data_IF_201520629974
#
_entry.id   IF_201520629974
#
_cell.length_a   1.000
_cell.length_b   1.000
_cell.length_c   1.000
_cell.angle_alpha   90.00
_cell.angle_beta   90.00
_cell.angle_gamma   90.00
#
_symmetry.space_group_name_H-M   'P 1'
#
loop_
_entity.id
_entity.type
_entity.pdbx_description
1 polymer ?
#
# COMPACT_ATOMS: atom_id res chain seq x y z
N UNK A 1 -56.12 6.53 24.69
CA UNK A 1 -56.08 5.91 23.56
C UNK A 1 -54.36 6.22 22.98
N UNK A 2 -54.08 4.94 22.93
CA UNK A 2 -52.41 4.69 22.91
C UNK A 2 -52.48 4.26 21.40
N UNK A 3 -51.78 5.04 20.83
CA UNK A 3 -51.28 4.30 19.27
C UNK A 3 -49.82 4.72 19.29
N UNK A 4 -49.28 3.77 19.36
CA UNK A 4 -47.89 3.37 19.05
C UNK A 4 -46.97 2.38 17.57
N UNK A 5 -47.10 3.28 16.59
CA UNK A 5 -46.64 2.43 15.73
C UNK A 5 -44.82 2.87 15.81
N UNK A 6 -44.62 1.47 15.69
CA UNK A 6 -43.20 0.95 15.53
C UNK A 6 -42.87 0.96 13.95
N UNK A 7 -41.92 1.76 13.64
CA UNK A 7 -41.02 1.35 12.36
C UNK A 7 -40.48 0.13 12.53
N UNK A 8 -40.08 -0.46 11.57
CA UNK A 8 -39.42 -1.68 11.62
C UNK A 8 -38.09 -1.72 11.02
N UNK A 9 -36.48 -1.63 11.68
CA UNK A 9 -35.19 -2.29 11.01
C UNK A 9 -35.29 -2.60 10.28
N UNK A 10 -35.09 -2.89 8.94
CA UNK A 10 -34.64 -3.43 7.90
C UNK A 10 -33.28 -4.25 7.80
N UNK A 11 -33.06 -5.03 8.01
CA UNK A 11 -31.64 -5.80 8.73
C UNK A 11 -31.01 -5.78 7.38
N UNK A 12 -30.04 -5.24 7.25
CA UNK A 12 -29.05 -5.05 5.60
C UNK A 12 -28.35 -6.24 5.91
N UNK A 13 -28.63 -7.41 5.12
CA UNK A 13 -27.79 -8.62 4.72
C UNK A 13 -26.61 -7.91 4.57
N UNK A 14 -25.48 -9.03 5.16
CA UNK A 14 -24.01 -8.33 5.32
C UNK A 14 -23.55 -9.39 4.20
N UNK A 15 -23.42 -9.78 3.24
CA UNK A 15 -23.38 -10.86 2.12
C UNK A 15 -21.39 -10.78 2.49
N UNK A 16 -20.59 -11.73 2.79
CA UNK A 16 -19.27 -11.88 2.41
C UNK A 16 -19.15 -12.51 1.33
N UNK A 17 -17.88 -11.95 1.12
CA UNK A 17 -17.49 -12.21 -0.48
C UNK A 17 -17.20 -13.85 -0.81
N UNK A 18 -16.98 -14.54 -0.02
CA UNK A 18 -17.16 -15.87 0.71
C UNK A 18 -18.61 -16.20 0.23
N UNK A 19 -19.71 -15.82 0.12
CA UNK A 19 -21.05 -16.67 -0.38
C UNK A 19 -21.15 -16.88 -1.74
N UNK A 20 -20.22 -15.56 -2.88
CA UNK A 20 -20.82 -15.75 -4.45
C UNK A 20 -19.65 -17.11 -4.70
N UNK A 21 -18.99 -17.70 -4.15
CA UNK A 21 -18.45 -18.46 -4.73
C UNK A 21 -19.40 -20.12 -4.38
N UNK A 22 -19.81 -19.94 -3.68
CA UNK A 22 -20.90 -21.67 -2.75
C UNK A 22 -22.04 -21.92 -4.20
N UNK A 23 -22.34 -20.70 -5.09
CA UNK A 23 -23.60 -21.12 -6.08
C UNK A 23 -23.26 -21.00 -7.35
N UNK A 24 -22.23 -21.15 -8.16
CA UNK A 24 -21.91 -20.79 -9.27
C UNK A 24 -21.59 -22.77 -9.96
N UNK A 25 -22.53 -22.89 -10.14
CA UNK A 25 -22.27 -24.23 -10.95
C UNK A 25 -21.76 -23.69 -12.83
N UNK A 26 -20.44 -23.45 -12.98
CA UNK A 26 -20.52 -23.91 -14.79
C UNK A 26 -20.65 -23.83 -15.47
N UNK A 27 -21.76 -23.87 -16.42
CA UNK A 27 -21.78 -24.98 -17.33
C UNK A 27 -20.84 -24.44 -18.87
N UNK A 28 -19.71 -25.62 -18.86
CA UNK A 28 -18.36 -25.50 -19.92
C UNK A 28 -19.41 -25.60 -21.16
N UNK A 29 -19.43 -24.71 -22.19
CA UNK A 29 -19.52 -25.20 -23.65
C UNK A 29 -18.22 -24.72 -24.39
N UNK A 30 -18.10 -26.00 -24.83
CA UNK A 30 -16.39 -26.12 -25.65
C UNK A 30 -16.92 -25.23 -26.88
N UNK A 31 -15.73 -23.77 -27.28
CA UNK A 31 -16.40 -23.41 -29.04
C UNK A 31 -14.79 -24.04 -29.15
N UNK A 32 -14.33 -24.60 -30.54
CA UNK A 32 -13.62 -24.43 -31.29
C UNK A 32 -13.02 -23.54 -32.04
N UNK A 33 -11.80 -23.04 -32.11
CA UNK A 33 -11.32 -21.72 -32.65
C UNK A 33 -10.01 -22.87 -33.72
N UNK A 34 -10.26 -22.64 -34.83
CA UNK A 34 -8.83 -23.07 -35.60
C UNK A 34 -8.25 -21.59 -35.52
N UNK A 35 -6.91 -22.57 -35.28
CA UNK A 35 -5.61 -21.58 -35.33
C UNK A 35 -5.51 -20.87 -36.17
N UNK A 36 -5.24 -19.88 -36.47
CA UNK A 36 -4.46 -18.88 -38.09
C UNK A 36 -3.10 -18.77 -36.93
N UNK A 37 -2.00 -19.27 -37.81
CA UNK A 37 -0.51 -18.85 -37.67
C UNK A 37 -0.18 -17.72 -38.69
N UNK A 38 0.02 -17.00 -37.49
CA UNK A 38 1.17 -15.26 -38.47
C UNK A 38 2.41 -16.01 -37.80
N UNK A 39 3.25 -15.94 -38.97
CA UNK A 39 4.74 -15.85 -38.18
C UNK A 39 5.45 -14.82 -38.79
N UNK A 40 5.55 -14.13 -37.37
CA UNK A 40 5.87 -12.48 -37.64
C UNK A 40 7.77 -13.15 -37.32
N UNK A 41 8.71 -12.59 -38.06
CA UNK A 41 9.61 -12.74 -38.12
C UNK A 41 10.40 -11.41 -37.07
N UNK A 42 11.27 -13.08 -36.43
CA UNK A 42 12.05 -12.67 -35.34
C UNK A 42 13.52 -11.37 -35.82
N UNK A 43 13.60 -10.16 -35.33
CA UNK A 43 15.05 -9.48 -35.38
C UNK A 43 15.76 -10.13 -34.37
N UNK A 44 17.32 -10.87 -34.44
CA UNK A 44 18.25 -11.34 -33.81
C UNK A 44 18.75 -10.32 -32.96
N UNK A 45 19.04 -11.18 -31.65
CA UNK A 45 19.59 -10.10 -30.14
C UNK A 45 20.93 -9.80 -30.68
N UNK A 46 20.95 -8.37 -30.53
CA UNK A 46 22.19 -7.13 -30.27
C UNK A 46 22.95 -7.68 -28.81
N UNK A 47 23.93 -8.24 -28.87
CA UNK A 47 24.39 -8.58 -27.98
C UNK A 47 24.45 -7.37 -26.24
N UNK A 48 24.29 -7.93 -25.39
CA UNK A 48 24.07 -6.92 -23.96
C UNK A 48 25.08 -7.62 -23.19
N UNK A 49 25.98 -7.09 -22.96
CA UNK A 49 27.49 -7.49 -21.94
C UNK A 49 26.62 -7.42 -20.60
N UNK A 50 27.03 -8.95 -20.11
CA UNK A 50 26.27 -9.35 -18.77
C UNK A 50 27.09 -8.00 -17.59
N UNK A 51 26.72 -7.33 -17.34
CA UNK A 51 27.39 -7.05 -15.74
C UNK A 51 27.51 -7.35 -14.74
N UNK A 52 28.69 -8.03 -13.94
CA UNK A 52 28.97 -8.93 -12.85
C UNK A 52 27.54 -8.42 -11.94
N UNK A 53 26.78 -9.79 -11.85
CA UNK A 53 25.76 -10.32 -11.01
C UNK A 53 26.48 -10.02 -9.18
N UNK A 54 26.16 -8.96 -8.78
CA UNK A 54 26.47 -9.05 -7.18
C UNK A 54 25.82 -9.91 -6.77
N UNK A 55 26.12 -11.06 -5.78
CA UNK A 55 25.39 -12.37 -5.08
C UNK A 55 24.26 -11.42 -4.92
N UNK A 56 22.81 -11.29 -4.50
CA UNK A 56 21.67 -10.83 -3.67
C UNK A 56 21.83 -11.41 -2.79
N UNK A 57 21.64 -11.33 -1.47
CA UNK A 57 21.52 -12.11 -0.10
C UNK A 57 20.18 -12.84 -0.43
N UNK A 58 20.51 -14.59 -0.26
CA UNK A 58 19.81 -15.49 -0.26
C UNK A 58 19.30 -15.51 1.45
N UNK A 59 18.18 -14.60 1.64
CA UNK A 59 17.76 -14.79 2.34
C UNK A 59 16.50 -15.94 2.79
N UNK A 60 16.69 -17.39 2.62
CA UNK A 60 15.30 -17.73 2.84
C UNK A 60 15.52 -17.88 4.77
N UNK A 61 14.96 -17.05 5.25
CA UNK A 61 15.13 -16.90 6.71
C UNK A 61 14.19 -17.39 8.06
N UNK A 62 14.73 -18.18 8.36
CA UNK A 62 13.70 -18.93 9.47
C UNK A 62 13.06 -17.05 9.91
N UNK A 63 11.80 -17.58 10.78
CA UNK A 63 11.06 -16.32 11.38
C UNK A 63 12.28 -15.65 12.18
N UNK A 64 12.07 -14.63 11.89
CA UNK A 64 12.81 -13.45 12.52
C UNK A 64 12.07 -13.07 14.32
N UNK A 65 12.59 -13.59 14.89
CA UNK A 65 11.88 -12.90 16.04
C UNK A 65 11.79 -11.57 16.81
N UNK A 66 11.50 -10.67 16.17
CA UNK A 66 11.93 -8.96 16.49
C UNK A 66 10.89 -8.61 16.87
N UNK A 67 10.38 -8.01 17.81
CA UNK A 67 9.33 -7.26 18.76
C UNK A 67 8.33 -6.44 17.71
N UNK A 68 7.45 -6.06 17.28
CA UNK A 68 6.37 -5.53 16.91
C UNK A 68 6.35 -4.41 17.27
N UNK A 69 6.38 -3.30 16.66
CA UNK A 69 6.05 -2.14 17.18
C UNK A 69 4.85 -1.53 18.02
N UNK A 70 4.88 -1.04 19.29
CA UNK A 70 3.58 -0.88 19.83
C UNK A 70 2.11 -0.64 19.23
N UNK A 71 1.63 -1.33 19.68
CA UNK A 71 0.08 -1.43 18.90
C UNK A 71 -0.05 -2.95 17.76
N UNK A 72 1.06 -3.09 17.07
CA UNK A 72 1.30 -4.08 16.01
C UNK A 72 1.09 -6.02 16.58
N UNK A 73 0.30 -6.63 16.15
CA UNK A 73 0.04 -7.57 16.53
C UNK A 73 -0.43 -8.70 15.67
N UNK A 74 0.39 -10.27 15.79
CA UNK A 74 0.11 -11.11 14.34
C UNK A 74 0.08 -11.13 12.99
N UNK A 75 1.48 -10.18 13.00
CA UNK A 75 1.92 -10.10 11.98
C UNK A 75 3.45 -11.31 11.72
N UNK A 76 3.82 -11.80 10.28
CA UNK A 76 4.73 -12.25 9.79
C UNK A 76 6.18 -11.42 9.56
N UNK A 77 7.04 -11.33 10.67
CA UNK A 77 8.20 -10.84 10.35
C UNK A 77 9.10 -11.06 9.10
N UNK A 78 9.55 -10.41 7.63
CA UNK A 78 9.97 -11.02 6.83
C UNK A 78 11.34 -10.47 7.01
N UNK A 79 11.60 -9.41 7.42
CA UNK A 79 12.99 -8.63 8.10
C UNK A 79 13.17 -7.58 9.39
N UNK A 80 13.91 -7.69 10.02
CA UNK A 80 14.21 -6.84 11.27
C UNK A 80 15.20 -5.70 10.98
N UNK A 81 15.96 -5.54 10.14
CA UNK A 81 16.44 -4.59 9.98
C UNK A 81 16.98 -4.11 7.88
N UNK A 82 15.71 -2.78 7.69
CA UNK A 82 14.73 -2.28 8.65
C UNK A 82 13.57 -3.31 8.49
N UNK A 83 12.82 -3.38 9.73
CA UNK A 83 11.47 -3.40 9.58
C UNK A 83 10.38 -4.10 8.57
N UNK A 84 10.41 -5.05 8.26
CA UNK A 84 9.46 -5.77 7.39
C UNK A 84 8.58 -6.76 7.73
N UNK A 85 7.55 -6.35 7.61
CA UNK A 85 6.04 -7.70 8.42
C UNK A 85 5.16 -7.84 7.57
N UNK A 86 4.78 -8.60 6.99
CA UNK A 86 3.30 -9.01 6.24
C UNK A 86 2.33 -8.72 7.04
N UNK A 87 0.67 -9.19 6.97
CA UNK A 87 -0.31 -9.49 7.51
C UNK A 87 -0.97 -11.09 7.10
N UNK A 88 -0.80 -11.53 7.84
CA UNK A 88 -1.49 -12.97 7.58
C UNK A 88 -3.15 -13.23 6.79
N UNK A 89 -2.76 -13.97 5.92
CA UNK A 89 -4.03 -13.36 4.62
C UNK A 89 -5.37 -13.67 5.55
N UNK A 90 -5.49 -14.43 6.46
CA UNK A 90 -6.86 -14.46 7.30
C UNK A 90 -7.34 -13.18 7.80
N UNK A 91 -6.31 -12.70 8.37
CA UNK A 91 -6.55 -11.15 8.80
C UNK A 91 -7.02 -9.59 8.25
N UNK A 92 -6.94 -10.11 6.78
CA UNK A 92 -7.08 -9.27 5.18
C UNK A 92 -8.96 -9.66 5.24
N UNK A 93 -9.89 -10.45 6.22
CA UNK A 93 -11.29 -10.34 5.93
C UNK A 93 -12.26 -8.93 6.42
N UNK A 94 -11.89 -8.43 7.36
CA UNK A 94 -12.27 -7.20 7.36
C UNK A 94 -12.21 -5.96 5.94
N UNK A 95 -13.11 -5.31 5.89
CA UNK A 95 -13.21 -4.19 4.49
C UNK A 95 -12.43 -3.34 5.05
N UNK A 96 -12.10 -2.95 5.90
CA UNK A 96 -10.73 -2.20 6.68
C UNK A 96 -9.88 -2.91 7.16
N UNK A 97 -8.59 -3.32 6.97
CA UNK A 97 -7.73 -3.90 8.02
C UNK A 97 -7.54 -3.31 9.40
N UNK A 98 -7.69 -3.97 9.78
CA UNK A 98 -7.40 -3.24 11.87
C UNK A 98 -5.74 -3.09 11.94
N UNK A 99 -5.74 -1.90 12.00
CA UNK A 99 -4.28 -1.00 12.42
C UNK A 99 -3.50 -1.98 12.74
N UNK A 100 -3.49 -2.49 13.66
CA UNK A 100 -2.58 -3.98 14.67
C UNK A 100 -2.38 -4.40 13.75
N UNK A 101 -2.88 -4.97 12.46
CA UNK A 101 -2.86 -5.94 11.20
C UNK A 101 -2.43 -5.56 10.01
N UNK A 102 -2.08 -4.20 10.10
CA UNK A 102 -2.17 -3.08 8.71
C UNK A 102 -0.22 -4.11 8.92
N UNK A 103 0.18 -4.57 7.39
CA UNK A 103 1.31 -4.47 6.74
C UNK A 103 2.11 -3.60 7.51
N UNK A 104 3.82 -3.98 7.53
CA UNK A 104 4.75 -2.72 7.50
C UNK A 104 5.72 -3.66 6.48
N UNK A 105 6.58 -1.90 5.81
CA UNK A 105 7.21 -1.97 4.96
C UNK A 105 7.88 -1.20 4.81
N UNK A 106 9.77 -0.78 5.50
CA UNK A 106 10.63 -0.19 5.60
C UNK A 106 11.76 -0.39 4.97
N UNK A 107 12.13 0.85 4.61
CA UNK A 107 13.33 0.71 3.57
C UNK A 107 14.95 1.68 4.34
N UNK A 108 14.18 2.24 5.63
CA UNK A 108 15.10 2.81 6.26
C UNK A 108 14.61 2.36 7.78
N UNK A 109 14.86 3.09 8.52
CA UNK A 109 15.11 3.08 10.08
C UNK A 109 14.02 4.31 10.39
N UNK A 110 12.37 4.03 10.68
CA UNK A 110 11.78 4.76 10.85
C UNK A 110 12.02 6.35 11.90
N UNK A 111 12.24 7.16 11.90
CA UNK A 111 12.51 8.42 12.46
C UNK A 111 12.07 8.27 13.92
N UNK A 112 12.43 9.12 15.21
CA UNK A 112 11.74 9.05 16.38
C UNK A 112 11.02 10.14 16.36
N UNK A 113 10.23 10.32 17.43
CA UNK A 113 8.60 11.33 17.49
C UNK A 113 8.81 11.74 18.30
N UNK A 114 9.86 11.52 19.10
CA UNK A 114 9.60 12.48 20.65
C UNK A 114 9.72 14.19 20.34
N UNK A 115 8.75 14.44 21.17
CA UNK A 115 8.70 16.20 20.91
C UNK A 115 8.02 16.14 19.66
N UNK A 116 7.15 14.88 18.64
CA UNK A 116 6.52 15.48 17.67
C UNK A 116 4.98 16.10 17.87
N UNK A 117 4.29 17.13 17.39
CA UNK A 117 2.73 17.34 17.77
C UNK A 117 2.72 17.59 16.79
N UNK A 118 1.65 18.57 16.87
CA UNK A 118 0.54 18.98 15.27
C UNK A 118 1.19 20.42 15.04
N UNK A 119 1.48 20.69 15.96
CA UNK A 119 2.39 22.36 15.72
C UNK A 119 3.66 22.07 15.65
N UNK A 120 4.77 21.47 16.00
CA UNK A 120 6.47 21.25 15.76
C UNK A 120 6.68 20.53 14.47
N UNK A 121 5.56 19.29 14.30
CA UNK A 121 5.94 18.70 13.27
C UNK A 121 5.97 19.83 11.62
N UNK A 122 6.59 19.54 10.88
CA UNK A 122 6.28 20.70 9.44
C UNK A 122 6.71 19.81 8.50
N UNK A 123 6.21 20.06 7.30
CA UNK A 123 6.42 19.64 6.00
C UNK A 123 6.69 21.04 5.03
N UNK A 124 7.57 21.33 4.10
CA UNK A 124 8.24 22.10 3.79
C UNK A 124 7.59 21.79 2.30
N UNK A 125 7.06 22.53 1.35
CA UNK A 125 6.68 23.00 0.37
C UNK A 125 7.68 23.61 -0.90
N UNK A 126 8.93 23.02 -1.61
CA UNK A 126 9.75 24.39 -2.47
C UNK A 126 9.72 23.47 -3.63
N UNK A 127 10.82 24.01 -4.19
CA UNK A 127 11.22 23.68 -5.57
C UNK A 127 10.53 24.54 -6.71
N UNK A 128 9.54 23.95 -7.51
CA UNK A 128 9.21 24.54 -8.89
C UNK A 128 7.90 24.88 -8.89
N UNK A 129 7.78 26.12 -7.43
CA UNK A 129 6.55 26.77 -7.25
C UNK A 129 6.84 28.27 -6.96
N UNK A 130 5.63 29.16 -7.09
CA UNK A 130 5.88 30.56 -6.84
C UNK A 130 6.13 30.66 -5.43
N UNK A 131 4.89 30.22 -4.17
CA UNK A 131 4.96 30.65 -2.98
C UNK A 131 5.54 29.09 -2.50
N UNK A 132 6.68 29.40 -1.84
CA UNK A 132 7.23 28.21 -0.82
C UNK A 132 6.21 28.38 0.49
N UNK A 133 6.18 27.13 1.17
CA UNK A 133 5.35 26.82 2.05
C UNK A 133 6.49 26.15 2.91
N UNK A 134 5.81 26.72 4.43
CA UNK A 134 6.47 25.36 5.44
C UNK A 134 4.68 25.44 6.50
N UNK A 135 4.59 24.15 6.66
CA UNK A 135 2.99 23.90 6.89
C UNK A 135 2.87 23.03 8.24
N UNK A 136 2.80 23.37 9.19
CA UNK A 136 2.69 21.91 10.08
C UNK A 136 1.31 21.53 10.26
N UNK A 137 1.04 20.03 11.03
CA UNK A 137 -0.40 19.37 10.87
C UNK A 137 -0.88 20.55 11.19
N UNK A 138 -1.31 21.67 12.07
CA UNK A 138 -2.47 22.42 12.69
C UNK A 138 -2.76 22.99 11.61
N UNK A 139 -1.51 23.93 10.55
CA UNK A 139 -1.80 25.06 9.88
C UNK A 139 -2.71 23.59 8.70
N UNK A 140 -2.14 22.77 8.53
CA UNK A 140 -2.77 21.40 7.14
C UNK A 140 -4.14 21.44 7.78
N UNK A 141 -4.52 21.39 8.99
CA UNK A 141 -6.21 21.03 9.45
C UNK A 141 -7.08 22.39 9.49
N UNK A 142 -6.87 23.43 9.77
CA UNK A 142 -6.83 24.69 9.58
C UNK A 142 -7.30 25.86 7.91
N UNK A 143 -6.61 25.24 7.42
CA UNK A 143 -6.13 25.74 6.12
C UNK A 143 -6.51 24.99 4.76
N UNK A 144 -6.80 23.89 5.04
CA UNK A 144 -7.64 23.07 3.88
C UNK A 144 -8.63 22.32 4.33
N UNK A 145 -9.27 22.01 2.66
CA UNK A 145 -10.22 20.58 3.20
C UNK A 145 -10.09 19.58 4.16
N UNK A 146 -10.10 18.67 5.28
CA UNK A 146 -10.02 17.54 5.93
C UNK A 146 -11.07 16.82 4.95
N UNK A 147 -10.00 15.81 4.35
CA UNK A 147 -10.76 14.59 3.54
C UNK A 147 -10.42 13.12 3.77
N UNK A 148 -11.50 12.23 3.77
CA UNK A 148 -11.38 11.13 4.19
C UNK A 148 -11.50 10.16 3.00
N UNK A 149 -10.43 8.85 2.57
CA UNK A 149 -10.73 8.37 1.64
C UNK A 149 -10.26 6.92 2.46
N UNK A 150 -11.32 5.86 1.88
CA UNK A 150 -10.73 4.23 1.74
C UNK A 150 -10.17 3.58 0.88
N UNK A 151 -9.05 3.56 1.16
CA UNK A 151 -7.82 3.11 -0.22
C UNK A 151 -6.88 1.79 0.49
N UNK A 152 -6.76 1.19 -0.86
CA UNK A 152 -6.02 -0.16 -0.25
C UNK A 152 -4.35 0.29 -0.72
N UNK A 153 -3.26 -0.09 0.28
CA UNK A 153 -1.86 0.33 -0.25
C UNK A 153 -1.62 -1.18 -0.07
N UNK A 154 -1.03 -1.37 -1.54
CA UNK A 154 -0.35 -2.60 -1.59
C UNK A 154 1.27 -2.85 -1.90
N UNK A 155 2.24 -3.48 -1.32
CA UNK A 155 3.48 -3.51 -1.80
C UNK A 155 4.00 -4.00 -3.16
N UNK A 156 4.43 -3.25 -4.21
CA UNK A 156 4.67 -3.85 -5.58
C UNK A 156 5.64 -5.41 -5.19
N UNK A 157 6.00 -5.91 -4.24
CA UNK A 157 6.93 -7.03 -3.78
C UNK A 157 5.88 -7.93 -3.09
N UNK A 158 4.41 -7.43 -2.81
CA UNK A 158 3.16 -8.44 -2.71
C UNK A 158 3.41 -10.15 -4.07
N UNK A 159 3.43 -11.00 -3.07
CA UNK A 159 3.54 -12.02 -3.73
C UNK A 159 4.76 -12.60 -4.34
N UNK A 160 6.15 -12.06 -3.94
CA UNK A 160 7.43 -12.16 -4.86
C UNK A 160 7.80 -13.76 -4.30
N UNK A 161 7.26 -14.35 -2.81
CA UNK A 161 7.69 -15.59 -2.60
C UNK A 161 7.41 -16.72 -3.80
N UNK A 162 6.77 -16.35 -5.09
CA UNK A 162 6.47 -17.23 -5.60
C UNK A 162 6.55 -17.24 -7.17
N UNK A 163 7.86 -16.56 -7.21
CA UNK A 163 8.65 -16.28 -8.53
C UNK A 163 9.16 -17.69 -8.59
N UNK A 164 9.26 -18.17 -10.31
CA UNK A 164 10.54 -18.68 -10.36
C UNK A 164 10.98 -18.89 -11.61
N UNK A 165 12.65 -18.45 -11.42
CA UNK A 165 13.45 -18.43 -10.50
C UNK A 165 13.00 -17.59 -9.12
N UNK A 166 12.98 -17.41 -7.96
CA UNK A 166 13.63 -16.76 -6.90
C UNK A 166 13.72 -15.49 -7.39
N UNK A 167 12.98 -14.12 -7.02
CA UNK A 167 13.05 -13.05 -7.08
C UNK A 167 13.85 -12.29 -6.11
N UNK A 168 14.99 -11.15 -6.17
CA UNK A 168 15.72 -10.80 -4.72
C UNK A 168 14.55 -9.90 -4.07
N UNK A 169 14.86 -9.64 -3.19
CA UNK A 169 13.92 -8.93 -1.82
C UNK A 169 13.45 -10.04 -0.79
N UNK A 170 12.77 -8.90 0.13
CA UNK A 170 11.51 -9.79 1.20
C UNK A 170 10.65 -10.86 0.18
N UNK A 171 10.39 -11.67 0.40
CA UNK A 171 9.93 -12.68 -0.04
C UNK A 171 8.46 -12.85 0.78
N UNK A 172 7.78 -12.06 0.15
CA UNK A 172 6.19 -11.55 0.24
C UNK A 172 5.78 -12.89 0.17
N UNK A 173 4.39 -13.38 0.93
CA UNK A 173 3.02 -14.04 0.43
C UNK A 173 1.90 -13.33 -0.63
N UNK A 174 1.01 -13.45 0.44
CA UNK A 174 -0.13 -12.43 -0.14
C UNK A 174 -0.39 -11.60 0.93
N UNK A 175 0.35 -11.09 2.21
CA UNK A 175 0.17 -10.27 3.01
C UNK A 175 0.92 -8.28 3.35
N UNK A 176 1.52 -8.58 1.84
CA UNK A 176 1.67 -6.97 1.42
C UNK A 176 0.90 -6.14 1.27
N UNK A 177 -0.48 -6.23 1.36
CA UNK A 177 -1.60 -5.30 1.31
C UNK A 177 -2.44 -4.63 2.34
N UNK A 178 -2.98 -3.83 2.36
CA UNK A 178 -4.04 -3.51 3.31
C UNK A 178 -5.24 -2.35 2.94
N UNK A 179 -6.32 -2.40 3.48
CA UNK A 179 -6.98 -1.39 3.05
C UNK A 179 -7.72 -0.56 4.85
N UNK A 180 -7.26 0.53 4.62
CA UNK A 180 -7.65 1.35 5.44
C UNK A 180 -8.74 3.04 5.18
N UNK A 181 -8.94 3.48 6.09
CA UNK A 181 -9.45 5.03 5.69
C UNK A 181 -8.53 6.17 6.44
N UNK A 182 -7.86 6.51 5.42
CA UNK A 182 -7.19 7.78 5.36
C UNK A 182 -7.60 8.92 5.46
N UNK A 183 -7.53 9.80 6.51
CA UNK A 183 -7.56 10.91 6.79
C UNK A 183 -6.48 12.02 6.43
N UNK A 184 -6.73 12.83 5.71
CA UNK A 184 -5.88 14.18 5.39
C UNK A 184 -6.38 15.26 4.58
N UNK A 185 -5.46 15.86 3.50
CA UNK A 185 -5.73 16.85 2.98
C UNK A 185 -5.31 16.93 1.47
N UNK A 186 -5.82 17.32 0.58
CA UNK A 186 -5.46 16.75 -0.83
C UNK A 186 -4.01 17.66 -1.03
N UNK A 187 -3.28 17.07 -1.81
CA UNK A 187 -1.82 17.02 -2.58
C UNK A 187 -2.50 18.20 -3.19
N UNK A 188 -3.33 18.17 -3.97
CA UNK A 188 -3.66 18.97 -5.13
C UNK A 188 -3.81 20.52 -4.62
N UNK A 189 -4.96 20.60 -3.69
CA UNK A 189 -5.06 21.96 -2.96
C UNK A 189 -3.85 22.55 -1.86
N UNK A 190 -2.97 22.07 -1.23
CA UNK A 190 -1.87 22.85 -1.05
C UNK A 190 -0.30 22.55 -2.43
N UNK A 191 -0.74 22.11 -3.47
CA UNK A 191 -0.08 22.01 -4.25
C UNK A 191 -0.34 23.77 -5.01
N UNK A 192 -2.01 23.94 -5.04
CA UNK A 192 -2.45 24.68 -5.76
C UNK A 192 -2.30 26.08 -4.89
N UNK A 193 -1.85 25.90 -3.57
CA UNK A 193 -2.06 27.20 -2.46
C UNK A 193 0.32 28.04 -2.91
N UNK A 194 0.49 26.49 -2.83
CA UNK A 194 1.69 27.04 -3.26
C UNK A 194 2.14 27.71 -4.62
N UNK A 195 1.50 27.67 -5.14
CA UNK A 195 1.21 28.17 -6.80
C UNK A 195 2.67 27.12 -7.71
N UNK A 196 2.13 25.89 -8.26
CA UNK A 196 3.13 25.14 -8.93
C UNK A 196 3.48 26.07 -10.37
N UNK A 197 4.37 25.91 -10.61
CA UNK A 197 4.86 26.73 -11.70
C UNK A 197 4.72 25.97 -12.96
N UNK A 198 4.37 26.55 -14.46
CA UNK A 198 4.34 25.53 -15.46
C UNK A 198 5.56 25.32 -15.78
N UNK A 199 6.95 25.18 -15.36
CA UNK A 199 8.27 24.66 -15.55
C UNK A 199 7.88 23.09 -14.88
N UNK A 200 6.94 22.72 -13.97
CA UNK A 200 7.17 21.45 -12.85
C UNK A 200 6.86 20.64 -13.70
N UNK A 201 7.60 19.32 -13.75
CA UNK A 201 6.87 18.11 -14.42
C UNK A 201 6.70 16.73 -13.52
N UNK A 202 7.30 16.73 -12.16
CA UNK A 202 7.35 16.17 -11.24
C UNK A 202 7.36 16.57 -9.56
N UNK A 203 6.39 15.72 -8.94
CA UNK A 203 7.10 15.68 -7.14
C UNK A 203 8.03 15.04 -6.95
N UNK A 204 8.80 15.29 -6.33
CA UNK A 204 9.58 14.45 -4.91
C UNK A 204 9.19 14.56 -4.30
N UNK A 205 8.82 13.34 -3.10
CA UNK A 205 9.16 13.39 -1.79
C UNK A 205 9.64 12.76 -0.71
N UNK A 206 10.62 13.61 0.18
CA UNK A 206 11.42 12.81 1.26
C UNK A 206 10.69 12.66 2.55
N UNK A 207 11.45 11.45 2.92
CA UNK A 207 10.91 10.99 4.11
C UNK A 207 11.92 11.55 4.96
N UNK A 208 11.64 11.38 6.51
CA UNK A 208 12.67 11.58 7.61
C UNK A 208 13.22 10.57 7.72
N UNK A 209 12.67 9.02 7.37
CA UNK A 209 13.70 8.18 7.70
C UNK A 209 15.01 7.98 7.60
N UNK A 210 16.00 7.33 8.04
CA UNK A 210 17.37 7.56 8.29
C UNK A 210 17.84 5.84 7.29
N UNK A 211 18.82 5.46 7.04
CA UNK A 211 19.47 4.90 6.28
C UNK A 211 20.82 4.51 6.14
#
# INVERSE_FOLDING_TARGET
MSDKSESTQGAGRNTSRRDLFKNTAILAAAATVPNVVVAAADPAPQNAAAAPATAAPTNATAPVNVALPDGKKDLIVLGDRPLVAETPVHLLDPDLTPLEHFFIRNNGNPPELENTSDETWKITIDGEVETPLTLSIADLKRDFQVVKRRLVIECAGNGRKFYNPPASGSQWTFGGVGCAEFTGVRLKDVLNKAKVKPSAVYTGHYGADTH
#
